data_IF_649096849811
#
_entry.id   IF_649096849811
#
_cell.length_a   1.000
_cell.length_b   1.000
_cell.length_c   1.000
_cell.angle_alpha   90.00
_cell.angle_beta   90.00
_cell.angle_gamma   90.00
#
_symmetry.space_group_name_H-M   'P 1'
#
loop_
_entity.id
_entity.type
_entity.pdbx_description
1 polymer ?
#
# COMPACT_ATOMS: atom_id res chain seq x y z
N UNK A 1 -25.71 -0.36 -63.54
CA UNK A 1 -24.24 -0.52 -63.24
C UNK A 1 -23.90 0.87 -61.44
N UNK A 2 -24.43 1.73 -61.18
CA UNK A 2 -24.24 3.14 -60.71
C UNK A 2 -24.64 2.47 -59.53
N UNK A 3 -25.92 2.07 -58.78
CA UNK A 3 -26.30 1.50 -57.48
C UNK A 3 -25.07 0.45 -56.98
N UNK A 4 -24.91 -0.36 -57.48
CA UNK A 4 -24.41 -1.46 -56.76
C UNK A 4 -22.87 -1.06 -56.74
N UNK A 5 -21.78 -0.02 -56.55
CA UNK A 5 -21.03 0.54 -56.97
C UNK A 5 -21.19 1.20 -55.68
N UNK A 6 -22.63 2.14 -55.67
CA UNK A 6 -22.66 3.23 -54.40
C UNK A 6 -22.67 1.98 -53.10
N UNK A 7 -22.90 1.17 -53.29
CA UNK A 7 -23.61 0.42 -52.29
C UNK A 7 -22.39 -0.44 -51.98
N UNK A 8 -21.37 -0.79 -52.79
CA UNK A 8 -20.01 -1.14 -52.15
C UNK A 8 -18.90 -0.42 -51.99
N UNK A 9 -18.98 0.69 -52.35
CA UNK A 9 -18.52 2.21 -51.52
C UNK A 9 -19.19 2.27 -50.00
N UNK A 10 -20.36 2.26 -50.06
CA UNK A 10 -21.15 2.42 -48.47
C UNK A 10 -20.49 1.39 -47.11
N UNK A 11 -20.12 0.56 -48.10
CA UNK A 11 -20.26 -0.90 -47.39
C UNK A 11 -18.38 -0.68 -47.12
N UNK A 12 -17.49 0.05 -48.08
CA UNK A 12 -16.21 -0.16 -47.60
C UNK A 12 -15.42 1.11 -46.59
N UNK A 13 -16.72 2.45 -46.67
CA UNK A 13 -16.86 3.24 -45.72
C UNK A 13 -17.40 2.72 -44.81
N UNK A 14 -17.98 1.84 -44.53
CA UNK A 14 -18.65 1.35 -42.64
C UNK A 14 -17.66 0.75 -42.37
N UNK A 15 -16.75 -0.36 -43.10
CA UNK A 15 -15.57 -1.06 -42.79
C UNK A 15 -14.38 -0.02 -42.63
N UNK A 16 -14.06 0.41 -43.04
CA UNK A 16 -12.87 1.46 -43.03
C UNK A 16 -13.29 2.21 -41.33
N UNK A 17 -14.36 2.62 -41.13
CA UNK A 17 -14.86 3.60 -39.94
C UNK A 17 -14.86 2.42 -38.64
N UNK A 18 -15.14 1.41 -38.94
CA UNK A 18 -15.30 -0.08 -37.84
C UNK A 18 -13.91 -0.07 -37.49
N UNK A 19 -12.88 -0.08 -38.51
CA UNK A 19 -11.02 -0.45 -38.79
C UNK A 19 -10.47 0.80 -37.99
N UNK A 20 -11.23 1.96 -37.73
CA UNK A 20 -10.39 3.04 -37.03
C UNK A 20 -11.28 3.22 -35.64
N UNK A 21 -12.26 2.93 -35.00
CA UNK A 21 -12.88 2.65 -33.82
C UNK A 21 -11.97 2.12 -33.74
N UNK A 22 -11.62 0.40 -33.87
CA UNK A 22 -11.30 -0.44 -33.33
C UNK A 22 -9.61 -0.06 -33.22
N UNK A 23 -8.68 0.69 -34.02
CA UNK A 23 -7.70 0.84 -34.14
C UNK A 23 -7.18 2.01 -32.86
N UNK A 24 -8.49 3.15 -32.57
CA UNK A 24 -8.69 4.14 -31.53
C UNK A 24 -8.87 3.34 -30.47
N UNK A 25 -9.46 2.20 -29.85
CA UNK A 25 -9.51 1.61 -29.15
C UNK A 25 -8.40 0.80 -28.27
N UNK A 26 -7.41 0.12 -29.59
CA UNK A 26 -6.32 -0.55 -29.53
C UNK A 26 -5.08 0.07 -28.82
N UNK A 27 -5.29 1.83 -29.74
CA UNK A 27 -4.72 2.94 -29.44
C UNK A 27 -4.45 3.34 -27.74
N UNK A 28 -6.02 3.21 -27.47
CA UNK A 28 -6.00 3.35 -25.75
C UNK A 28 -5.72 2.75 -25.05
N UNK A 29 -5.77 1.37 -25.57
CA UNK A 29 -5.09 0.47 -24.43
C UNK A 29 -3.76 0.40 -24.49
N UNK A 30 -3.17 1.05 -24.73
CA UNK A 30 -1.15 0.92 -24.66
C UNK A 30 -0.73 1.72 -23.75
N UNK A 31 -1.13 3.53 -23.87
CA UNK A 31 -0.77 4.32 -22.86
C UNK A 31 -2.10 4.30 -21.44
N UNK A 32 -1.69 3.87 -20.40
CA UNK A 32 -2.40 3.63 -19.60
C UNK A 32 -2.78 5.08 -18.44
N UNK A 33 -2.88 6.23 -19.14
CA UNK A 33 -2.96 7.34 -18.44
C UNK A 33 -3.23 8.97 -19.44
N UNK A 34 -3.46 8.29 -20.32
CA UNK A 34 -3.80 9.69 -21.59
C UNK A 34 -5.34 9.32 -22.03
N UNK A 35 -6.11 7.93 -22.51
CA UNK A 35 -6.77 7.51 -23.23
C UNK A 35 -7.98 7.61 -22.98
N UNK A 36 -8.53 8.24 -21.65
CA UNK A 36 -10.15 8.73 -21.56
C UNK A 36 -10.85 9.99 -22.17
N UNK A 37 -9.57 10.60 -22.22
CA UNK A 37 -9.52 12.22 -22.69
C UNK A 37 -9.72 12.55 -23.97
N UNK A 38 -8.58 11.39 -24.94
CA UNK A 38 -8.89 11.05 -26.33
C UNK A 38 -10.24 10.57 -26.95
N UNK A 39 -11.17 9.88 -25.99
CA UNK A 39 -12.60 8.97 -26.54
C UNK A 39 -13.44 10.11 -26.19
N UNK A 40 -13.49 11.19 -25.99
CA UNK A 40 -14.40 12.40 -25.48
C UNK A 40 -14.65 12.96 -26.49
N UNK A 41 -13.24 13.43 -27.29
CA UNK A 41 -13.17 14.34 -28.42
C UNK A 41 -13.74 13.66 -29.60
N UNK A 42 -13.43 12.23 -29.86
CA UNK A 42 -14.41 11.67 -31.30
C UNK A 42 -15.51 11.44 -30.96
N UNK A 43 -15.99 11.16 -29.51
CA UNK A 43 -18.33 11.35 -29.47
C UNK A 43 -18.36 12.62 -30.10
N UNK A 44 -17.16 14.13 -29.37
CA UNK A 44 -17.92 15.29 -30.06
C UNK A 44 -17.84 15.62 -31.43
N UNK A 45 -16.44 14.70 -31.68
CA UNK A 45 -16.57 15.02 -33.42
C UNK A 45 -17.03 14.12 -34.19
N UNK A 46 -18.06 12.98 -33.84
CA UNK A 46 -19.22 12.20 -34.25
C UNK A 46 -20.20 13.30 -34.23
N UNK A 47 -20.48 13.78 -32.71
CA UNK A 47 -21.82 14.66 -32.97
C UNK A 47 -21.55 15.37 -33.80
N UNK A 48 -20.46 16.31 -34.22
CA UNK A 48 -20.09 17.88 -35.05
C UNK A 48 -20.51 17.52 -36.47
N UNK A 49 -19.84 15.67 -36.81
CA UNK A 49 -20.21 15.19 -38.26
C UNK A 49 -21.12 14.93 -39.10
N UNK A 50 -22.52 14.70 -38.11
CA UNK A 50 -23.59 15.16 -38.83
C UNK A 50 -24.22 16.15 -39.57
N UNK A 51 -24.14 16.17 -40.88
CA UNK A 51 -24.60 16.74 -42.07
C UNK A 51 -26.13 16.55 -42.04
N UNK A 52 -26.83 17.63 -41.81
CA UNK A 52 -28.31 17.91 -42.17
C UNK A 52 -28.49 17.19 -43.57
N UNK A 53 -28.40 16.42 -44.31
CA UNK A 53 -28.99 15.93 -45.36
C UNK A 53 -29.60 14.39 -45.56
N UNK A 54 -30.88 14.40 -45.60
CA UNK A 54 -31.81 13.88 -45.92
C UNK A 54 -31.36 12.52 -46.75
N UNK A 55 -31.77 11.24 -45.91
CA UNK A 55 -31.79 10.23 -47.21
C UNK A 55 -33.12 9.51 -46.12
N UNK A 56 -34.22 8.80 -46.85
CA UNK A 56 -35.29 7.94 -46.38
C UNK A 56 -34.50 6.62 -46.09
N UNK A 57 -35.13 5.77 -44.84
CA UNK A 57 -34.69 4.85 -44.65
C UNK A 57 -33.27 4.17 -43.79
N UNK A 58 -32.98 4.68 -42.43
CA UNK A 58 -31.81 3.86 -41.65
C UNK A 58 -33.60 3.70 -40.77
N UNK A 59 -33.75 2.83 -39.53
CA UNK A 59 -34.51 2.47 -39.20
C UNK A 59 -33.78 3.72 -37.54
N UNK A 60 -34.50 4.59 -37.47
CA UNK A 60 -34.30 5.35 -36.41
C UNK A 60 -34.08 4.99 -34.74
N UNK A 61 -34.26 3.70 -34.84
CA UNK A 61 -34.52 2.81 -33.54
C UNK A 61 -32.62 2.36 -33.63
N UNK A 62 -31.91 1.87 -34.60
CA UNK A 62 -30.29 1.33 -34.68
C UNK A 62 -29.49 2.77 -34.70
N UNK A 63 -30.25 4.08 -34.60
CA UNK A 63 -29.12 4.86 -34.72
C UNK A 63 -29.18 5.45 -33.20
N UNK A 64 -30.67 5.22 -32.28
CA UNK A 64 -30.76 5.79 -31.41
C UNK A 64 -30.02 4.42 -30.24
N UNK A 65 -29.96 3.05 -30.33
CA UNK A 65 -29.56 2.10 -29.70
C UNK A 65 -27.88 2.34 -29.66
N UNK A 66 -27.44 2.75 -30.61
CA UNK A 66 -25.98 3.06 -30.76
C UNK A 66 -25.74 3.94 -29.94
N UNK A 67 -26.67 5.44 -30.14
CA UNK A 67 -26.13 6.38 -28.66
C UNK A 67 -26.68 6.30 -27.71
N UNK A 68 -27.46 4.84 -27.12
CA UNK A 68 -28.09 4.74 -25.51
C UNK A 68 -26.96 3.46 -25.00
N UNK A 69 -25.79 2.84 -26.03
CA UNK A 69 -24.73 2.22 -26.06
C UNK A 69 -23.66 3.41 -25.72
N UNK A 70 -23.52 4.49 -26.66
CA UNK A 70 -22.62 5.39 -26.40
C UNK A 70 -22.40 5.92 -25.03
N UNK A 71 -23.52 6.91 -24.65
CA UNK A 71 -23.89 6.90 -22.97
C UNK A 71 -23.55 6.11 -21.94
N UNK A 72 -24.21 5.28 -22.27
CA UNK A 72 -23.96 3.38 -20.96
C UNK A 72 -22.22 3.57 -20.98
N UNK A 73 -21.42 3.65 -22.13
CA UNK A 73 -20.12 3.68 -22.03
C UNK A 73 -19.32 4.62 -21.56
N UNK A 74 -19.86 6.02 -21.70
CA UNK A 74 -19.45 7.18 -21.02
C UNK A 74 -19.42 7.50 -19.97
N UNK A 75 -20.79 6.73 -19.23
CA UNK A 75 -21.47 6.59 -17.63
C UNK A 75 -20.32 5.71 -17.19
N UNK A 76 -19.85 4.50 -17.46
CA UNK A 76 -19.15 3.82 -17.20
C UNK A 76 -17.55 4.10 -17.22
N UNK A 77 -17.31 5.05 -18.32
CA UNK A 77 -15.86 5.19 -18.86
C UNK A 77 -15.75 6.28 -17.25
N UNK A 78 -16.06 7.19 -17.02
CA UNK A 78 -16.75 8.19 -15.57
C UNK A 78 -16.49 7.64 -14.45
N UNK A 79 -17.21 6.16 -14.23
CA UNK A 79 -17.51 5.47 -13.02
C UNK A 79 -15.84 5.32 -12.54
N UNK A 80 -15.17 4.45 -13.76
CA UNK A 80 -13.84 4.08 -13.80
C UNK A 80 -12.81 4.66 -13.78
N UNK A 81 -12.99 6.30 -14.19
CA UNK A 81 -12.47 7.41 -13.90
C UNK A 81 -12.31 8.18 -12.58
N UNK A 82 -13.60 7.87 -11.98
CA UNK A 82 -13.97 8.10 -10.19
C UNK A 82 -13.29 6.94 -9.37
N UNK A 83 -13.61 5.94 -9.74
CA UNK A 83 -13.24 4.51 -8.78
C UNK A 83 -11.42 4.34 -9.08
N UNK A 84 -10.78 5.20 -10.22
CA UNK A 84 -9.25 5.35 -10.29
C UNK A 84 -8.58 6.26 -9.20
N UNK A 85 -9.38 7.39 -9.32
CA UNK A 85 -9.28 8.68 -8.35
C UNK A 85 -8.89 8.26 -6.84
N UNK A 86 -10.02 7.41 -6.64
CA UNK A 86 -10.26 7.54 -4.88
C UNK A 86 -9.14 6.14 -4.54
N UNK A 87 -8.70 4.96 -5.87
CA UNK A 87 -7.85 4.10 -5.25
C UNK A 87 -6.41 4.96 -5.10
N UNK A 88 -6.10 6.09 -6.24
CA UNK A 88 -5.16 6.53 -6.21
C UNK A 88 -4.79 7.26 -4.89
N UNK A 89 -5.62 8.20 -4.79
CA UNK A 89 -6.21 9.26 -3.04
C UNK A 89 -5.31 8.01 -1.67
N UNK A 90 -6.46 6.89 -2.22
CA UNK A 90 -5.94 5.30 -0.38
C UNK A 90 -4.90 5.21 -0.84
N UNK A 91 -4.11 4.92 -2.45
CA UNK A 91 -3.12 4.44 -2.27
C UNK A 91 -1.75 5.57 -1.61
N UNK A 92 -1.57 6.75 -2.04
CA UNK A 92 -0.78 8.50 -1.07
C UNK A 92 -1.17 8.27 0.28
N UNK A 93 -2.49 8.09 0.54
CA UNK A 93 -2.92 7.46 2.46
C UNK A 93 -1.99 6.81 3.03
N UNK A 94 -2.03 5.65 2.24
CA UNK A 94 -0.90 4.43 2.50
C UNK A 94 0.19 4.45 2.51
N UNK A 95 0.82 5.21 1.49
CA UNK A 95 1.84 5.63 1.37
C UNK A 95 2.83 6.27 2.37
N UNK A 96 1.65 7.30 2.84
CA UNK A 96 1.88 8.31 4.01
C UNK A 96 2.14 7.87 5.19
N UNK A 97 0.85 6.93 5.39
CA UNK A 97 0.90 6.06 6.51
C UNK A 97 2.16 5.43 7.03
N UNK A 98 2.90 4.48 6.07
CA UNK A 98 4.07 3.81 6.09
C UNK A 98 5.05 4.19 6.03
N UNK A 99 5.23 5.75 5.69
CA UNK A 99 6.67 6.57 5.92
C UNK A 99 6.63 7.13 7.63
N UNK A 100 4.95 7.33 8.00
CA UNK A 100 4.71 7.42 9.20
C UNK A 100 5.08 6.45 10.39
N UNK A 101 4.73 4.99 10.32
CA UNK A 101 5.51 3.92 10.88
C UNK A 101 7.08 4.17 10.67
N UNK A 102 7.60 3.99 9.69
CA UNK A 102 9.11 4.48 10.04
C UNK A 102 9.68 5.24 10.48
N UNK A 103 9.20 6.05 10.66
CA UNK A 103 9.66 7.27 11.70
C UNK A 103 9.77 6.94 12.79
N UNK A 104 8.52 6.99 13.37
CA UNK A 104 8.10 6.37 14.66
C UNK A 104 8.96 5.27 14.85
N UNK A 105 9.18 4.27 14.49
CA UNK A 105 10.08 2.84 14.61
C UNK A 105 11.86 3.48 15.18
N UNK A 106 12.26 4.43 13.97
CA UNK A 106 13.41 4.79 14.08
C UNK A 106 13.10 6.09 15.21
N UNK A 107 12.60 6.57 15.65
CA UNK A 107 12.41 7.53 16.69
C UNK A 107 12.31 6.42 17.83
N UNK A 108 11.71 5.56 18.20
CA UNK A 108 11.74 4.80 19.04
C UNK A 108 12.97 3.35 19.56
N UNK A 109 13.49 3.72 18.39
CA UNK A 109 15.38 2.38 18.36
C UNK A 109 16.03 3.91 18.96
N UNK A 110 15.73 5.05 18.74
CA UNK A 110 16.87 5.88 18.73
C UNK A 110 16.75 6.49 20.72
N UNK A 111 15.12 6.58 20.90
CA UNK A 111 14.99 6.67 22.43
C UNK A 111 15.28 5.39 23.15
N UNK A 112 14.90 4.10 22.69
CA UNK A 112 15.69 2.95 23.75
C UNK A 112 16.92 3.02 23.83
N UNK A 113 17.89 3.48 22.38
CA UNK A 113 19.33 3.68 23.06
C UNK A 113 19.69 4.35 23.44
N UNK A 114 19.04 5.54 23.46
CA UNK A 114 19.48 6.82 24.66
C UNK A 114 19.28 6.35 26.07
N UNK A 115 18.06 5.71 26.74
CA UNK A 115 17.99 5.37 27.78
C UNK A 115 18.98 4.66 27.74
N UNK A 116 19.51 3.23 27.11
CA UNK A 116 20.26 2.48 27.66
C UNK A 116 21.67 2.77 27.94
N UNK A 117 21.86 3.81 27.16
CA UNK A 117 23.06 4.57 26.95
C UNK A 117 23.35 5.32 28.28
N UNK A 118 22.18 6.03 28.81
CA UNK A 118 22.17 6.52 30.21
C UNK A 118 22.06 5.80 31.36
N UNK A 119 21.22 4.88 31.32
CA UNK A 119 21.35 3.66 32.59
C UNK A 119 22.58 2.60 31.96
N UNK A 120 23.56 2.73 31.55
CA UNK A 120 25.07 2.33 31.51
C UNK A 120 24.99 2.45 32.69
N UNK A 121 25.06 1.81 33.99
CA UNK A 121 25.91 1.31 35.18
C UNK A 121 27.21 1.29 34.61
N UNK A 122 28.02 1.53 35.37
CA UNK A 122 29.51 1.40 35.21
C UNK A 122 30.04 0.07 35.41
N UNK A 123 30.50 -0.73 34.71
CA UNK A 123 30.34 -2.24 35.38
C UNK A 123 30.93 -2.17 36.30
N UNK A 124 30.43 -3.37 37.18
CA UNK A 124 29.99 -3.47 38.24
C UNK A 124 31.59 -4.23 39.08
N UNK A 125 32.54 -3.44 39.77
CA UNK A 125 33.67 -3.51 40.12
C UNK A 125 34.00 -4.85 40.04
N UNK A 126 34.54 -5.89 39.23
CA UNK A 126 34.90 -7.19 39.58
C UNK A 126 35.43 -7.64 40.54
N UNK A 127 35.79 -7.10 41.79
CA UNK A 127 35.92 -7.38 42.58
C UNK A 127 34.75 -7.78 43.98
N UNK A 128 34.27 -6.58 43.50
CA UNK A 128 32.75 -6.04 44.21
C UNK A 128 31.68 -7.46 43.86
N UNK A 129 31.32 -7.76 42.25
CA UNK A 129 31.01 -8.94 41.55
C UNK A 129 31.11 -10.42 42.89
N UNK A 130 32.76 -10.13 42.98
CA UNK A 130 33.45 -11.62 43.25
C UNK A 130 33.03 -11.71 44.78
N UNK A 131 33.02 -11.03 45.21
CA UNK A 131 32.86 -10.97 46.71
C UNK A 131 31.07 -11.16 47.40
N UNK A 132 30.31 -10.66 46.15
CA UNK A 132 28.82 -10.53 46.59
C UNK A 132 28.33 -12.07 46.00
N UNK A 133 29.14 -12.75 45.27
CA UNK A 133 28.95 -13.81 44.49
C UNK A 133 29.09 -14.73 45.75
N UNK A 134 30.38 -14.54 46.34
CA UNK A 134 30.98 -15.62 47.26
C UNK A 134 30.20 -15.67 48.41
N UNK A 135 29.68 -14.74 48.94
CA UNK A 135 28.92 -14.03 49.82
C UNK A 135 27.32 -14.97 50.02
N UNK A 136 26.65 -14.61 48.75
CA UNK A 136 25.85 -15.58 48.67
C UNK A 136 25.85 -17.03 48.92
N UNK A 137 27.03 -17.77 47.82
CA UNK A 137 27.45 -19.06 47.95
C UNK A 137 27.66 -19.66 49.61
N UNK A 138 28.50 -18.43 50.41
CA UNK A 138 28.44 -19.46 51.82
C UNK A 138 27.37 -18.88 52.23
N UNK A 139 26.67 -18.14 52.40
CA UNK A 139 25.25 -18.00 52.88
C UNK A 139 24.28 -19.17 52.25
N UNK A 140 24.04 -19.02 51.20
CA UNK A 140 23.42 -20.55 50.52
C UNK A 140 23.90 -21.73 51.00
N UNK A 141 24.96 -22.27 51.22
CA UNK A 141 25.69 -23.77 52.08
C UNK A 141 25.37 -23.21 53.34
N UNK A 142 25.34 -22.56 54.27
CA UNK A 142 25.24 -22.32 55.91
C UNK A 142 23.29 -22.31 55.71
N UNK A 143 22.80 -21.71 54.95
CA UNK A 143 21.32 -21.88 54.94
C UNK A 143 20.65 -23.16 54.74
N UNK A 144 21.20 -24.21 54.00
CA UNK A 144 21.09 -25.13 52.99
C UNK A 144 21.65 -26.67 53.42
N UNK A 145 22.93 -26.37 53.41
CA UNK A 145 23.90 -27.47 53.81
C UNK A 145 23.65 -28.13 55.11
N UNK A 146 24.22 -28.94 55.30
CA UNK A 146 24.30 -29.74 56.73
C UNK A 146 25.03 -29.90 57.22
N UNK A 147 26.02 -28.52 57.59
CA UNK A 147 27.11 -27.79 58.28
C UNK A 147 26.14 -27.00 59.24
N UNK A 148 26.86 -27.80 60.83
CA UNK A 148 26.42 -26.68 61.80
C UNK A 148 26.96 -25.71 62.20
N UNK A 149 27.02 -25.17 61.32
CA UNK A 149 27.86 -23.48 61.05
C UNK A 149 27.65 -22.96 62.58
N UNK A 150 25.99 -22.62 63.07
CA UNK A 150 25.99 -22.15 64.33
C UNK A 150 26.54 -22.70 65.64
N UNK A 151 27.03 -23.94 65.12
CA UNK A 151 28.36 -24.00 66.69
C UNK A 151 29.32 -23.82 66.68
N UNK A 152 30.01 -23.14 65.63
CA UNK A 152 31.02 -22.50 65.63
C UNK A 152 30.93 -21.34 65.91
N UNK A 153 31.23 -20.19 67.24
CA UNK A 153 31.03 -18.79 66.93
C UNK A 153 31.91 -17.39 65.84
N UNK A 154 32.95 -18.41 65.40
CA UNK A 154 33.45 -17.18 64.53
C UNK A 154 32.92 -17.67 63.32
N UNK A 155 32.34 -19.03 62.90
CA UNK A 155 31.81 -19.41 61.43
C UNK A 155 30.05 -18.38 61.76
N UNK A 156 29.48 -18.13 62.79
CA UNK A 156 28.17 -17.49 63.03
C UNK A 156 28.09 -16.05 62.79
N UNK A 157 30.09 -15.28 63.95
CA UNK A 157 29.67 -14.19 63.15
C UNK A 157 30.01 -13.52 61.74
N UNK A 158 30.35 -14.56 60.97
CA UNK A 158 30.47 -14.57 59.55
C UNK A 158 29.50 -14.60 59.32
N UNK A 159 28.70 -15.70 59.20
CA UNK A 159 27.71 -16.18 58.48
C UNK A 159 26.16 -14.82 58.82
N UNK A 160 26.13 -14.71 59.91
CA UNK A 160 25.28 -12.93 60.45
C UNK A 160 25.92 -11.92 60.08
N UNK A 161 27.23 -11.83 59.79
CA UNK A 161 27.46 -10.45 58.79
C UNK A 161 27.03 -10.46 57.91
N UNK A 162 27.19 -11.39 56.95
CA UNK A 162 26.89 -11.16 55.37
C UNK A 162 25.25 -11.30 55.60
N UNK A 163 24.27 -11.14 56.61
CA UNK A 163 23.25 -11.35 56.05
C UNK A 163 22.29 -9.94 56.23
N UNK A 164 23.48 -8.71 56.62
CA UNK A 164 23.02 -7.34 56.73
C UNK A 164 23.37 -7.01 55.20
N UNK A 165 22.37 -5.92 54.75
CA UNK A 165 22.19 -5.40 53.76
C UNK A 165 23.38 -4.42 53.58
#
# INVERSE_FOLDING_TARGET
MSAELDRKKAQLHALEQACAVRRAILASYVVSSRSVESSFEVTSALQASEPRKSVEHEPAEFSSDVRALLRERDDLAFDILQTQRALEEKQEESVAFESEIQRTRQQAVHALHEAREAHKEPPPDAAKMQRDLLHGVILGLAMHGDIPWYEDPELTELVLSMDAP
#
